data_IF_241858886938
#
_entry.id   IF_241858886938
#
_cell.length_a   1.000
_cell.length_b   1.000
_cell.length_c   1.000
_cell.angle_alpha   90.00
_cell.angle_beta   90.00
_cell.angle_gamma   90.00
#
_symmetry.space_group_name_H-M   'P 1'
#
loop_
_entity.id
_entity.type
_entity.pdbx_description
1 polymer ?
#
# COMPACT_ATOMS: atom_id res chain seq x y z
N UNK A 1 -20.51 -9.85 7.65
CA UNK A 1 -19.31 -9.02 7.19
C UNK A 1 -18.05 -9.26 8.55
N UNK A 2 -18.34 -9.32 9.92
CA UNK A 2 -16.82 -9.07 10.72
C UNK A 2 -15.73 -9.87 10.58
N UNK A 3 -16.39 -11.47 10.16
CA UNK A 3 -15.20 -12.16 10.40
C UNK A 3 -14.81 -12.17 8.61
N UNK A 4 -15.27 -11.52 7.41
CA UNK A 4 -14.56 -11.50 6.66
C UNK A 4 -14.00 -10.08 6.45
N UNK A 5 -14.42 -9.13 7.29
CA UNK A 5 -13.43 -7.89 7.51
C UNK A 5 -12.45 -8.29 8.23
N UNK A 6 -12.44 -9.48 8.91
CA UNK A 6 -11.16 -9.48 9.86
C UNK A 6 -10.07 -10.36 9.08
N UNK A 7 -10.58 -11.03 8.17
CA UNK A 7 -10.16 -11.98 7.35
C UNK A 7 -9.41 -10.85 5.80
N UNK A 8 -9.46 -10.31 5.69
CA UNK A 8 -9.24 -9.06 4.88
C UNK A 8 -8.18 -8.17 5.24
N UNK A 9 -8.30 -7.76 6.40
CA UNK A 9 -7.27 -6.97 7.48
C UNK A 9 -5.83 -7.54 7.76
N UNK A 10 -6.30 -9.31 7.77
CA UNK A 10 -5.07 -10.02 8.04
C UNK A 10 -4.75 -10.51 6.59
N UNK A 11 -5.35 -10.52 5.79
CA UNK A 11 -4.42 -11.00 4.71
C UNK A 11 -3.91 -9.28 4.24
N UNK A 12 -4.22 -8.13 4.06
CA UNK A 12 -4.20 -7.12 4.09
C UNK A 12 -2.23 -7.17 4.63
N UNK A 13 -2.30 -7.46 6.07
CA UNK A 13 -0.72 -7.20 6.76
C UNK A 13 -0.26 -8.75 6.26
N UNK A 14 -0.63 -10.10 6.01
CA UNK A 14 0.25 -10.81 5.44
C UNK A 14 0.93 -10.35 4.17
N UNK A 15 0.72 -9.93 3.08
CA UNK A 15 0.76 -8.90 1.90
C UNK A 15 1.57 -7.93 2.22
N UNK A 16 1.49 -6.85 3.31
CA UNK A 16 2.19 -6.46 3.52
C UNK A 16 3.44 -5.95 3.95
N UNK A 17 3.74 -7.69 4.76
CA UNK A 17 5.18 -7.87 5.57
C UNK A 17 5.32 -8.83 4.10
N UNK A 18 4.96 -9.55 3.02
CA UNK A 18 5.73 -10.28 2.28
C UNK A 18 6.10 -9.28 1.16
N UNK A 19 5.47 -8.46 0.75
CA UNK A 19 6.10 -6.97 -0.32
C UNK A 19 7.26 -6.89 0.77
N UNK A 20 6.98 -6.04 2.01
CA UNK A 20 8.56 -5.65 2.54
C UNK A 20 9.44 -6.31 2.92
N UNK A 21 9.28 -8.30 2.82
CA UNK A 21 10.13 -9.03 2.96
C UNK A 21 11.12 -9.34 1.20
N UNK A 22 10.05 -9.11 0.33
CA UNK A 22 10.55 -9.14 -0.97
C UNK A 22 11.16 -8.16 -1.16
N UNK A 23 10.86 -7.31 -1.25
CA UNK A 23 11.17 -6.06 -1.68
C UNK A 23 12.75 -5.63 -0.98
N UNK A 24 12.91 -5.77 0.36
CA UNK A 24 14.28 -5.68 0.65
C UNK A 24 15.54 -6.70 0.26
N UNK A 25 14.85 -7.64 0.02
CA UNK A 25 16.00 -8.70 -1.16
C UNK A 25 16.18 -8.87 -2.67
N UNK A 26 15.62 -7.40 -2.77
CA UNK A 26 15.81 -6.63 -3.93
C UNK A 26 14.50 -7.72 -5.10
N UNK A 27 13.90 -8.70 -4.90
CA UNK A 27 13.04 -9.31 -5.35
C UNK A 27 11.56 -8.61 -5.83
N UNK A 28 11.92 -7.79 -6.79
CA UNK A 28 11.15 -6.37 -6.87
C UNK A 28 9.65 -7.50 -7.78
N UNK A 29 10.19 -8.40 -8.44
CA UNK A 29 8.65 -8.83 -9.33
C UNK A 29 7.53 -9.25 -7.92
N UNK A 30 8.09 -10.34 -7.52
CA UNK A 30 7.24 -10.98 -6.14
C UNK A 30 7.25 -9.83 -5.37
N UNK A 31 7.52 -8.55 -5.01
CA UNK A 31 7.22 -7.24 -4.05
C UNK A 31 5.65 -6.75 -4.52
N UNK A 32 6.12 -6.79 -6.11
CA UNK A 32 4.79 -6.06 -6.77
C UNK A 32 3.53 -7.06 -6.83
N UNK A 33 3.92 -8.58 -6.89
CA UNK A 33 2.58 -9.12 -6.68
C UNK A 33 2.14 -9.19 -5.06
N UNK A 34 2.63 -8.86 -4.41
CA UNK A 34 2.52 -8.67 -2.94
C UNK A 34 1.96 -7.26 -2.51
N UNK A 35 2.18 -6.44 -3.39
CA UNK A 35 1.39 -5.21 -3.43
C UNK A 35 0.19 -4.72 -4.08
N UNK A 36 0.01 -5.83 -5.08
CA UNK A 36 -1.28 -5.82 -5.57
C UNK A 36 -2.18 -6.63 -4.81
N UNK A 37 -1.56 -7.62 -3.93
CA UNK A 37 -2.85 -8.61 -3.10
C UNK A 37 -2.99 -7.35 -2.26
N UNK A 38 -1.83 -6.66 -1.53
CA UNK A 38 -2.27 -5.71 -0.60
C UNK A 38 -3.53 -4.57 -0.95
N UNK A 39 -3.15 -4.22 -1.97
CA UNK A 39 -3.88 -3.43 -2.65
C UNK A 39 -5.91 -4.20 -2.72
N UNK A 40 -5.88 -5.04 -3.18
CA UNK A 40 -7.13 -6.16 -3.38
C UNK A 40 -7.46 -6.51 -1.95
N UNK A 41 -7.03 -6.50 -0.77
CA UNK A 41 -7.20 -7.03 0.53
C UNK A 41 -8.02 -5.65 1.33
N UNK A 42 -7.09 -4.58 0.88
CA UNK A 42 -7.27 -3.00 1.00
C UNK A 42 -8.70 -2.62 0.37
N UNK A 43 -8.61 -2.64 -0.51
CA UNK A 43 -10.16 -2.44 -1.85
C UNK A 43 -11.74 -3.24 -1.03
N UNK A 44 -11.36 -4.81 -1.25
CA UNK A 44 -12.19 -5.43 0.03
C UNK A 44 -13.18 -4.83 1.32
N UNK A 45 -11.80 -4.78 1.99
CA UNK A 45 -12.06 -3.79 3.63
C UNK A 45 -12.80 -2.68 3.33
N UNK A 46 -12.23 -1.82 2.10
CA UNK A 46 -12.96 -0.52 2.33
C UNK A 46 -14.23 -0.74 1.65
N UNK A 47 -14.47 -1.31 0.92
CA UNK A 47 -15.93 -2.25 0.20
C UNK A 47 -16.91 -2.27 1.37
N UNK A 48 -16.60 -2.57 2.30
CA UNK A 48 -17.40 -2.87 3.37
C UNK A 48 -17.65 -2.37 4.73
N UNK A 49 -16.66 -1.31 4.23
CA UNK A 49 -16.48 -0.06 5.41
C UNK A 49 -17.98 0.78 5.67
N UNK A 50 -18.96 1.18 6.80
CA UNK A 50 -19.57 2.04 6.72
C UNK A 50 -19.55 3.20 6.31
N UNK A 51 -20.57 3.75 5.63
CA UNK A 51 -20.71 5.41 4.62
C UNK A 51 -19.70 6.47 5.83
N UNK A 52 -19.94 6.57 6.92
CA UNK A 52 -19.56 7.16 7.89
C UNK A 52 -18.01 7.41 8.28
N UNK A 53 -17.22 5.82 7.83
CA UNK A 53 -15.84 5.52 7.81
C UNK A 53 -15.31 5.99 6.79
N UNK A 54 -15.59 5.34 5.68
CA UNK A 54 -15.01 5.31 4.38
C UNK A 54 -14.13 6.66 4.25
N UNK A 55 -14.71 7.43 4.16
CA UNK A 55 -14.31 8.86 4.30
C UNK A 55 -12.65 9.22 4.86
N UNK A 56 -12.75 8.85 6.09
CA UNK A 56 -11.68 8.52 7.43
C UNK A 56 -10.77 7.94 6.85
N UNK A 57 -11.13 6.33 6.57
CA UNK A 57 -10.34 5.39 6.19
C UNK A 57 -9.15 5.99 4.83
N UNK A 58 -10.22 6.38 4.12
CA UNK A 58 -9.11 6.97 2.58
C UNK A 58 -8.42 7.70 3.00
N UNK A 59 -8.42 8.87 4.14
CA UNK A 59 -7.62 9.93 4.10
C UNK A 59 -6.46 9.83 5.15
N UNK A 60 -6.93 8.69 6.11
CA UNK A 60 -5.75 7.78 6.76
C UNK A 60 -5.13 6.99 5.71
N UNK A 61 -5.18 6.14 5.01
CA UNK A 61 -4.23 5.50 4.15
C UNK A 61 -3.67 6.67 2.88
N UNK A 62 -4.07 7.25 2.32
CA UNK A 62 -3.58 8.29 1.61
C UNK A 62 -2.76 9.07 1.99
N UNK A 63 -2.71 9.21 3.53
CA UNK A 63 -1.94 10.20 3.95
C UNK A 63 -0.11 9.36 4.34
N UNK A 64 -0.90 7.99 4.71
CA UNK A 64 0.43 7.24 5.18
C UNK A 64 0.93 6.86 3.77
N UNK A 65 0.36 6.41 2.71
CA UNK A 65 0.48 6.49 1.21
C UNK A 65 1.87 7.50 0.77
N UNK A 66 1.44 8.88 1.50
CA UNK A 66 2.34 10.04 1.37
C UNK A 66 3.07 10.52 2.09
N UNK A 67 3.19 10.20 3.74
CA UNK A 67 4.35 9.93 4.74
C UNK A 67 5.32 8.88 3.69
N UNK A 68 5.23 7.84 3.54
CA UNK A 68 6.04 6.21 2.80
C UNK A 68 6.68 7.05 1.47
N UNK A 69 5.45 7.53 0.70
CA UNK A 69 6.49 8.10 -0.44
C UNK A 69 7.56 9.11 -0.24
N UNK A 70 7.09 10.08 0.61
CA UNK A 70 7.94 11.27 0.47
C UNK A 70 9.21 10.78 1.27
N UNK A 71 9.42 10.29 2.29
CA UNK A 71 10.58 9.27 2.98
C UNK A 71 11.15 8.38 2.19
N UNK A 72 11.03 7.38 1.21
CA UNK A 72 11.59 7.17 0.56
C UNK A 72 12.06 7.85 -0.78
N UNK A 73 11.88 8.52 -0.84
CA UNK A 73 12.32 9.52 -2.51
C UNK A 73 13.04 10.50 -1.98
N UNK A 74 13.13 11.04 -0.34
CA UNK A 74 14.09 11.26 0.23
C UNK A 74 15.65 10.39 0.32
N UNK A 75 15.11 9.44 0.79
CA UNK A 75 16.39 8.48 0.85
C UNK A 75 17.01 7.84 -0.72
N UNK A 76 16.03 7.95 -1.76
CA UNK A 76 16.85 7.99 -2.55
C UNK A 76 18.03 9.12 -3.49
N UNK A 77 17.46 10.13 -2.83
CA UNK A 77 18.22 11.32 -2.70
C UNK A 77 19.64 11.20 -2.12
N UNK A 78 19.35 10.73 -0.61
CA UNK A 78 20.70 11.23 -0.29
C UNK A 78 21.49 9.76 -0.26
N UNK A 79 21.02 8.17 -0.58
CA UNK A 79 21.68 7.14 -0.16
C UNK A 79 21.68 6.47 -1.64
N UNK A 80 22.83 7.53 -2.91
CA UNK A 80 23.31 6.98 -3.85
C UNK A 80 23.25 5.63 -4.25
N UNK A 81 23.99 4.72 -3.41
CA UNK A 81 23.88 3.26 -3.95
C UNK A 81 22.87 2.49 -3.46
N UNK A 82 22.06 2.87 -2.99
CA UNK A 82 20.50 2.31 -3.11
C UNK A 82 19.67 3.23 -3.46
N UNK A 83 19.70 3.99 -4.58
CA UNK A 83 18.91 4.92 -5.01
C UNK A 83 18.04 4.52 -6.05
N UNK A 84 18.43 3.39 -6.73
CA UNK A 84 17.16 2.25 -7.54
C UNK A 84 16.29 1.33 -6.95
N UNK A 85 16.48 0.97 -5.71
CA UNK A 85 15.44 0.51 -4.32
C UNK A 85 14.78 1.40 -4.10
N UNK A 86 15.41 2.69 -3.29
CA UNK A 86 14.42 3.85 -2.72
C UNK A 86 13.50 4.42 -3.92
N UNK A 87 13.56 4.65 -5.33
CA UNK A 87 12.97 5.23 -6.54
C UNK A 87 12.24 3.72 -6.73
N UNK A 88 12.10 2.96 -6.90
CA UNK A 88 10.86 1.91 -7.25
C UNK A 88 9.88 1.65 -5.68
N UNK A 89 10.30 2.06 -4.55
CA UNK A 89 9.36 1.94 -3.31
C UNK A 89 8.91 3.56 -3.52
N UNK A 90 9.31 4.73 -4.13
CA UNK A 90 8.82 5.75 -3.76
C UNK A 90 7.66 5.61 -5.21
N UNK A 91 7.80 5.13 -6.17
CA UNK A 91 6.96 4.65 -7.34
C UNK A 91 5.38 3.48 -7.24
N UNK A 92 5.97 2.55 -6.25
CA UNK A 92 5.13 2.10 -5.46
C UNK A 92 4.23 2.80 -4.72
N UNK A 93 4.73 3.46 -4.02
CA UNK A 93 3.65 4.58 -2.86
C UNK A 93 2.96 5.66 -3.75
N UNK A 94 3.51 6.39 -4.74
CA UNK A 94 2.28 6.96 -6.04
C UNK A 94 1.69 6.31 -6.22
N UNK A 95 1.27 4.59 -6.92
CA UNK A 95 0.65 4.07 -7.09
C UNK A 95 -0.17 3.60 -6.31
N UNK A 96 -0.17 3.40 -5.45
CA UNK A 96 -0.83 3.28 -3.96
C UNK A 96 -1.62 4.25 -3.53
N UNK A 97 -1.27 5.48 -3.69
CA UNK A 97 -2.24 6.76 -3.64
C UNK A 97 -3.15 6.76 -4.49
N UNK A 98 -2.85 6.73 -6.19
CA UNK A 98 -3.75 7.03 -7.31
C UNK A 98 -4.86 5.90 -6.82
N UNK A 99 -4.22 4.31 -6.58
CA UNK A 99 -5.05 2.89 -6.35
C UNK A 99 -6.10 3.54 -5.08
N UNK A 100 -6.04 4.00 -4.69
CA UNK A 100 -6.88 3.84 -3.06
C UNK A 100 -7.49 5.29 -3.13
N UNK A 101 -7.64 6.61 -4.27
CA UNK A 101 -8.19 7.36 -4.66
C UNK A 101 -9.04 6.48 -5.99
N UNK A 102 -9.02 5.82 -6.65
CA UNK A 102 -9.55 5.09 -7.40
C UNK A 102 -10.57 4.35 -6.65
N UNK A 103 -10.34 3.46 -5.53
CA UNK A 103 -11.48 3.02 -5.14
C UNK A 103 -12.53 3.81 -3.75
N UNK A 104 -12.18 5.18 -4.22
CA UNK A 104 -13.34 5.78 -3.61
C UNK A 104 -14.32 6.14 -4.72
N UNK A 105 -13.80 5.75 -5.76
CA UNK A 105 -14.71 6.06 -7.24
C UNK A 105 -15.51 5.02 -7.31
N UNK A 106 -15.15 3.67 -7.15
CA UNK A 106 -15.17 2.52 -7.70
C UNK A 106 -16.35 1.55 -6.96
N UNK A 107 -15.76 1.91 -5.29
CA UNK A 107 -16.46 1.12 -4.50
C UNK A 107 -16.96 2.03 -2.73
#
# INVERSE_FOLDING_TARGET
MILNDTISILLFFVFAYLFNFNFHRDNYAYAFVMFIGMMVFYGDFYHHLPVTWKLYILLIATFLWALFTIFMGRQALIKPAHRKHFSYATIIGIFAIIITFIFRIIL
#
